data_IF_296820235124
#
_entry.id   IF_296820235124
#
_cell.length_a   1.000
_cell.length_b   1.000
_cell.length_c   1.000
_cell.angle_alpha   90.00
_cell.angle_beta   90.00
_cell.angle_gamma   90.00
#
_symmetry.space_group_name_H-M   'P 1'
#
loop_
_entity.id
_entity.type
_entity.pdbx_description
1 polymer ?
#
# COMPACT_ATOMS: atom_id res chain seq x y z
N UNK A 1 4.91 11.66 3.67
CA UNK A 1 4.37 9.95 3.74
C UNK A 1 5.45 9.90 3.80
N UNK A 2 5.60 7.92 4.78
CA UNK A 2 6.87 7.28 5.02
C UNK A 2 7.10 6.16 4.13
N UNK A 3 6.32 5.30 4.43
CA UNK A 3 6.14 3.83 3.85
C UNK A 3 5.84 3.68 2.32
N UNK A 4 5.34 4.11 2.08
CA UNK A 4 4.56 4.27 0.37
C UNK A 4 6.41 4.65 -0.28
N UNK A 5 6.18 5.70 0.26
CA UNK A 5 7.11 6.66 -0.49
C UNK A 5 8.42 5.83 -1.09
N UNK A 6 9.43 5.26 0.10
CA UNK A 6 10.35 4.17 0.49
C UNK A 6 10.08 2.82 -0.52
N UNK A 7 8.74 2.47 -0.49
CA UNK A 7 8.15 1.20 -1.15
C UNK A 7 8.28 1.82 -2.57
N UNK A 8 8.42 2.68 -3.22
CA UNK A 8 8.16 3.45 -4.61
C UNK A 8 9.64 3.59 -4.86
N UNK A 9 10.48 4.33 -4.00
CA UNK A 9 12.05 4.24 -4.48
C UNK A 9 12.22 2.88 -4.60
N UNK A 10 12.66 1.92 -4.08
CA UNK A 10 12.95 0.59 -3.79
C UNK A 10 12.27 -0.10 -5.26
N UNK A 11 11.50 0.12 -5.72
CA UNK A 11 10.67 -0.75 -7.05
C UNK A 11 11.39 0.32 -8.04
N UNK A 12 11.71 1.44 -7.92
CA UNK A 12 12.12 2.35 -8.97
C UNK A 12 13.67 2.33 -9.51
N UNK A 13 14.30 1.90 -8.15
CA UNK A 13 15.38 1.96 -8.01
C UNK A 13 16.37 0.41 -8.88
N UNK A 14 15.38 -0.20 -8.90
CA UNK A 14 15.91 -1.22 -10.03
C UNK A 14 16.57 -2.54 -9.74
N UNK A 15 17.30 -2.14 -8.40
CA UNK A 15 17.91 -3.40 -7.45
C UNK A 15 17.42 -4.25 -6.52
N UNK A 16 16.24 -3.84 -6.06
CA UNK A 16 15.07 -4.39 -4.90
C UNK A 16 13.80 -5.65 -5.46
N UNK A 17 13.45 -4.85 -6.92
CA UNK A 17 12.17 -5.15 -7.55
C UNK A 17 12.65 -6.30 -8.13
N UNK A 18 11.96 -7.47 -8.20
CA UNK A 18 12.10 -8.87 -8.87
C UNK A 18 10.81 -9.41 -9.64
N UNK A 19 10.63 -10.00 -10.74
CA UNK A 19 9.49 -10.79 -11.60
C UNK A 19 8.86 -11.08 -10.46
N UNK A 20 9.10 -11.39 -9.62
CA UNK A 20 7.75 -11.85 -8.30
C UNK A 20 7.55 -10.67 -7.00
N UNK A 21 8.21 -10.02 -7.18
CA UNK A 21 7.69 -9.40 -6.32
C UNK A 21 9.31 -7.74 -5.59
N UNK A 22 9.72 -8.25 -4.05
CA UNK A 22 10.85 -7.62 -3.65
C UNK A 22 11.73 -9.10 -3.63
N UNK A 23 13.14 -8.58 -3.52
CA UNK A 23 14.14 -9.36 -3.19
C UNK A 23 14.02 -9.42 -1.81
N UNK A 24 14.83 -10.82 -1.62
CA UNK A 24 14.66 -11.40 0.26
C UNK A 24 15.75 -9.82 0.84
N UNK A 25 15.53 -9.72 2.40
CA UNK A 25 15.92 -8.54 2.67
C UNK A 25 15.60 -7.39 2.82
N UNK A 26 14.10 -6.96 1.93
CA UNK A 26 14.27 -5.34 1.34
C UNK A 26 13.42 -5.13 2.41
N UNK A 27 12.73 -5.92 3.74
CA UNK A 27 12.24 -4.95 4.58
C UNK A 27 13.42 -4.45 5.66
N UNK A 28 14.39 -4.93 5.58
CA UNK A 28 15.27 -4.45 6.16
C UNK A 28 16.03 -2.89 6.15
N UNK A 29 16.28 -2.78 4.62
CA UNK A 29 16.44 -1.64 3.84
C UNK A 29 15.14 -0.97 4.09
N UNK A 30 13.62 -1.41 4.21
CA UNK A 30 12.92 -0.09 4.88
C UNK A 30 13.25 0.36 6.07
N UNK A 31 13.26 -1.09 6.72
CA UNK A 31 13.41 -0.33 8.66
C UNK A 31 14.73 0.71 8.26
N UNK A 32 15.53 0.47 7.96
CA UNK A 32 17.15 1.49 7.84
C UNK A 32 16.50 3.07 6.96
N UNK A 33 15.57 2.88 6.08
CA UNK A 33 15.47 4.19 5.99
C UNK A 33 14.44 4.83 6.21
N UNK A 34 13.46 3.78 7.16
CA UNK A 34 12.38 4.28 8.39
C UNK A 34 13.44 4.84 9.38
N UNK A 35 14.38 4.59 9.85
CA UNK A 35 14.90 4.52 11.05
C UNK A 35 15.44 6.04 10.89
N UNK A 36 15.73 6.54 9.33
CA UNK A 36 16.62 7.54 9.19
C UNK A 36 15.58 8.95 9.21
N UNK A 37 14.23 8.55 8.63
CA UNK A 37 13.63 9.21 8.65
C UNK A 37 12.68 9.66 9.44
N UNK A 38 12.39 8.54 10.67
CA UNK A 38 11.62 8.71 11.82
C UNK A 38 12.62 8.20 12.99
N UNK A 39 13.53 8.46 13.43
CA UNK A 39 14.20 7.93 14.48
C UNK A 39 13.98 7.15 15.70
N UNK A 40 12.60 8.55 16.11
CA UNK A 40 12.22 7.84 17.08
C UNK A 40 10.89 6.89 17.32
N UNK A 41 10.56 6.20 15.66
CA UNK A 41 9.26 5.56 15.40
C UNK A 41 9.30 3.94 15.79
N UNK A 42 10.59 4.14 16.63
CA UNK A 42 10.96 2.36 16.91
C UNK A 42 10.59 1.17 16.21
N UNK A 43 10.32 1.36 15.11
CA UNK A 43 9.43 0.86 14.21
C UNK A 43 10.52 -0.90 13.49
N UNK A 44 10.36 -2.20 14.15
CA UNK A 44 11.04 -3.12 13.09
C UNK A 44 10.35 -3.58 11.75
N UNK A 45 10.82 -4.96 11.42
CA UNK A 45 10.55 -5.22 10.28
C UNK A 45 8.84 -6.02 10.09
N UNK A 46 8.84 -6.48 11.90
CA UNK A 46 7.22 -7.06 11.57
C UNK A 46 6.18 -5.86 11.28
N UNK A 47 6.68 -5.05 12.48
CA UNK A 47 5.65 -3.94 12.04
C UNK A 47 5.59 -3.60 10.58
N UNK A 48 6.67 -3.21 10.39
CA UNK A 48 6.75 -2.49 8.68
C UNK A 48 6.03 -3.95 7.84
N UNK A 49 5.92 -5.09 7.82
CA UNK A 49 5.77 -6.47 6.51
C UNK A 49 3.64 -6.18 7.29
N UNK A 50 3.47 -6.45 8.62
CA UNK A 50 2.10 -6.19 9.05
C UNK A 50 1.56 -4.79 7.79
N UNK A 51 2.18 -3.89 7.94
CA UNK A 51 1.40 -2.32 7.53
C UNK A 51 1.52 -2.64 5.78
N UNK A 52 2.54 -3.25 5.18
CA UNK A 52 2.33 -3.55 3.93
C UNK A 52 1.87 -4.17 3.33
N UNK A 53 1.39 -5.61 4.26
CA UNK A 53 -0.20 -6.43 4.20
C UNK A 53 -0.91 -5.71 4.24
N UNK A 54 -1.06 -5.01 5.13
CA UNK A 54 -2.32 -4.39 5.33
C UNK A 54 -3.29 -3.50 4.02
N UNK A 55 -1.79 -2.47 3.90
CA UNK A 55 -1.75 -1.42 2.49
C UNK A 55 -2.43 -2.44 1.15
N UNK A 56 -1.32 -3.84 0.66
CA UNK A 56 -1.82 -4.26 -0.04
C UNK A 56 -3.44 -4.80 -0.18
N UNK A 57 -3.85 -5.22 0.98
CA UNK A 57 -4.47 -5.73 1.37
C UNK A 57 -6.20 -4.28 0.86
N UNK A 58 -6.07 -3.49 1.15
CA UNK A 58 -6.86 -2.57 0.61
C UNK A 58 -6.62 -1.86 -0.70
N UNK A 59 -5.60 -1.40 -1.09
CA UNK A 59 -5.24 -1.23 -2.58
C UNK A 59 -5.49 -2.70 -3.09
N UNK A 60 -6.08 -3.61 -3.33
CA UNK A 60 -6.79 -4.99 -3.85
C UNK A 60 -7.85 -4.57 -4.03
N UNK A 61 -8.79 -4.14 -2.82
CA UNK A 61 -10.21 -4.14 -2.49
C UNK A 61 -10.15 -2.70 -3.62
N UNK A 62 -9.51 -1.85 -3.46
CA UNK A 62 -9.65 -0.32 -4.27
C UNK A 62 -10.08 -0.69 -5.72
N UNK A 63 -8.88 -1.36 -5.91
CA UNK A 63 -8.43 -2.11 -7.34
C UNK A 63 -9.82 -2.69 -7.81
N UNK A 64 -10.52 -3.73 -7.31
CA UNK A 64 -11.31 -4.75 -7.37
C UNK A 64 -12.78 -3.83 -7.44
N UNK A 65 -12.95 -2.83 -6.70
CA UNK A 65 -14.31 -1.65 -6.66
C UNK A 65 -14.00 -1.20 -8.06
N UNK A 66 -13.16 -0.80 -8.38
CA UNK A 66 -13.19 0.47 -9.55
C UNK A 66 -13.03 -0.43 -10.74
N UNK A 67 -12.88 -1.87 -10.38
CA UNK A 67 -12.91 -2.98 -11.71
C UNK A 67 -14.14 -3.37 -11.72
N UNK A 68 -15.24 -3.11 -10.69
CA UNK A 68 -16.55 -4.35 -10.74
C UNK A 68 -17.48 -3.30 -11.42
N UNK A 69 -17.47 -2.34 -12.64
CA UNK A 69 -18.19 -1.81 -13.22
C UNK A 69 -18.79 -0.40 -12.72
N UNK A 70 -20.00 -0.28 -13.49
CA UNK A 70 -20.42 1.43 -12.91
C UNK A 70 -20.72 1.85 -12.03
N UNK A 71 -20.25 2.76 -11.03
CA UNK A 71 -20.49 2.89 -9.63
C UNK A 71 -20.02 2.95 -8.63
N UNK A 72 -18.74 2.65 -9.01
CA UNK A 72 -17.41 2.84 -8.21
C UNK A 72 -16.55 3.90 -8.52
N UNK A 73 -15.77 5.01 -8.29
CA UNK A 73 -15.16 5.80 -8.55
C UNK A 73 -14.10 6.91 -7.57
N UNK A 74 -13.29 6.70 -8.28
CA UNK A 74 -11.93 7.24 -7.51
C UNK A 74 -12.35 8.75 -7.21
N UNK A 75 -12.15 9.70 -5.99
CA UNK A 75 -12.20 10.78 -6.18
C UNK A 75 -11.05 11.65 -5.84
N UNK A 76 -10.23 12.06 -6.69
CA UNK A 76 -8.89 12.84 -6.86
C UNK A 76 -8.28 13.58 -6.29
N UNK A 77 -9.47 14.38 -5.56
CA UNK A 77 -9.55 15.44 -5.27
C UNK A 77 -9.55 15.21 -3.24
N UNK A 78 -10.57 14.49 -3.03
CA UNK A 78 -10.39 13.87 -1.68
C UNK A 78 -10.05 12.69 -1.02
N UNK A 79 -9.09 11.89 -1.62
CA UNK A 79 -8.64 10.48 -2.29
C UNK A 79 -9.45 9.71 -1.36
N UNK A 80 -10.79 9.07 -1.87
CA UNK A 80 -11.16 8.16 -1.45
C UNK A 80 -11.95 7.98 -2.62
N UNK A 81 -13.19 6.48 -1.99
CA UNK A 81 -13.55 5.92 -3.07
C UNK A 81 -15.09 6.54 -2.90
N UNK A 82 -15.66 6.99 -4.22
CA UNK A 82 -17.10 6.96 -3.84
C UNK A 82 -18.45 6.31 -4.45
N UNK A 83 -19.21 5.80 -4.10
CA UNK A 83 -20.13 5.09 -4.94
C UNK A 83 -21.49 5.31 -3.86
N UNK A 84 -22.55 4.95 -4.26
CA UNK A 84 -23.88 4.34 -3.47
C UNK A 84 -23.67 3.66 -2.69
N UNK A 85 -24.32 3.92 -1.61
CA UNK A 85 -24.39 3.02 -0.44
C UNK A 85 -25.07 1.19 -0.43
N UNK A 86 -26.09 1.50 -1.36
CA UNK A 86 -26.36 -0.15 -1.95
C UNK A 86 -25.64 -1.06 -2.31
N UNK A 87 -24.70 -0.31 -3.10
CA UNK A 87 -23.62 -0.57 -4.13
C UNK A 87 -22.50 -1.09 -3.12
N UNK A 88 -21.65 -0.46 -2.10
CA UNK A 88 -21.00 -0.42 -1.49
C UNK A 88 -21.33 -2.32 -0.27
N UNK A 89 -22.65 -1.70 -0.01
CA UNK A 89 -23.55 -2.73 0.94
C UNK A 89 -23.50 -4.39 0.09
N UNK A 90 -23.67 -4.07 -1.31
CA UNK A 90 -23.74 -5.74 -1.80
C UNK A 90 -22.40 -6.27 -2.52
N UNK A 91 -21.42 -5.55 -2.58
CA UNK A 91 -20.07 -5.42 -2.59
C UNK A 91 -19.15 -6.18 -1.30
N UNK A 92 -19.80 -5.56 0.13
CA UNK A 92 -18.82 -5.70 1.04
C UNK A 92 -19.55 -6.82 1.86
N UNK A 93 -20.71 -7.66 1.26
CA UNK A 93 -20.79 -9.06 1.50
C UNK A 93 -20.60 -9.83 1.27
#
# INVERSE_FOLDING_TARGET
MTLVDILTELALDGKWKSDTGFKSGYLKVIEQKLAEKLPTAGLNTTNIDSRIKTLKKYSMAINEMLNAGSGFQWDYVNHKLICEKNLFDTWAK
#
